data_IF_737313869009
#
_entry.id   IF_737313869009
#
_cell.length_a   1.000
_cell.length_b   1.000
_cell.length_c   1.000
_cell.angle_alpha   90.00
_cell.angle_beta   90.00
_cell.angle_gamma   90.00
#
_symmetry.space_group_name_H-M   'P 1'
#
loop_
_entity.id
_entity.type
_entity.pdbx_description
1 polymer ?
#
# COMPACT_ATOMS: atom_id res chain seq x y z
N UNK A 1 1.32 -9.05 -25.42
CA UNK A 1 1.83 -8.78 -24.22
C UNK A 1 1.21 -7.86 -23.58
N UNK A 2 0.49 -8.29 -22.47
CA UNK A 2 -0.27 -7.14 -21.46
C UNK A 2 0.81 -6.36 -21.18
N UNK A 3 0.45 -5.19 -20.93
CA UNK A 3 1.34 -4.61 -20.24
C UNK A 3 0.76 -4.41 -18.46
N UNK A 4 1.19 -4.69 -17.87
CA UNK A 4 0.70 -4.45 -16.27
C UNK A 4 1.36 -3.81 -15.45
N UNK A 5 0.03 -2.78 -15.15
CA UNK A 5 0.96 -1.30 -14.20
C UNK A 5 0.69 -1.32 -13.11
N UNK A 6 0.98 -1.15 -11.98
CA UNK A 6 0.51 -1.13 -10.61
C UNK A 6 0.77 0.07 -9.94
N UNK A 7 -0.48 0.27 -9.16
CA UNK A 7 -0.70 1.45 -8.72
C UNK A 7 -0.59 1.47 -7.08
N UNK A 8 -0.13 2.14 -6.16
CA UNK A 8 -1.16 2.90 -4.85
C UNK A 8 -1.76 3.48 -4.60
N UNK A 9 -2.69 3.44 -4.25
CA UNK A 9 -3.80 4.37 -3.94
C UNK A 9 -3.64 5.00 -2.74
N UNK A 10 -3.24 6.36 -1.82
CA UNK A 10 -3.28 7.00 -0.84
C UNK A 10 -4.99 7.01 -0.32
N UNK A 11 -5.03 7.39 0.60
CA UNK A 11 -6.53 7.37 1.48
C UNK A 11 -6.69 9.04 0.91
N UNK A 12 -5.71 10.00 0.39
CA UNK A 12 -6.22 10.92 0.19
C UNK A 12 -6.74 11.75 -1.78
N UNK A 13 -6.48 10.22 -2.41
CA UNK A 13 -7.08 9.91 -3.77
C UNK A 13 -5.78 9.73 -4.74
N UNK A 14 -4.64 10.75 -4.07
CA UNK A 14 -3.42 10.46 -4.30
C UNK A 14 -2.77 9.34 -4.96
N UNK A 15 -2.49 8.71 -6.32
CA UNK A 15 -1.90 7.58 -7.11
C UNK A 15 -0.47 7.47 -7.13
N UNK A 16 -0.06 7.03 -6.74
CA UNK A 16 1.99 6.63 -7.40
C UNK A 16 2.13 5.04 -8.19
N UNK A 17 2.68 5.32 -8.97
CA UNK A 17 3.20 4.08 -9.85
C UNK A 17 4.15 3.38 -8.81
N UNK A 18 3.93 1.60 -8.53
CA UNK A 18 4.84 0.84 -7.84
C UNK A 18 5.36 -0.52 -8.87
N UNK A 19 6.48 -0.61 -8.88
CA UNK A 19 7.13 -1.68 -9.50
C UNK A 19 6.99 -2.76 -8.25
N UNK A 20 6.42 -2.37 -6.93
CA UNK A 20 6.06 -3.68 -5.94
C UNK A 20 4.83 -3.89 -5.89
N UNK A 21 4.74 -5.40 -6.20
CA UNK A 21 3.44 -6.25 -5.81
C UNK A 21 3.34 -6.12 -4.53
N UNK A 22 1.90 -5.40 -3.80
CA UNK A 22 2.12 -5.58 -2.34
C UNK A 22 0.87 -6.31 -1.92
N UNK A 23 0.33 -6.87 -1.37
CA UNK A 23 -1.00 -7.89 -0.72
C UNK A 23 -1.75 -7.15 0.39
N UNK A 24 -2.93 -7.33 0.05
CA UNK A 24 -3.61 -7.26 1.43
C UNK A 24 -3.46 -7.12 2.78
N UNK A 25 -3.18 -6.64 3.84
CA UNK A 25 -2.89 -6.52 4.75
C UNK A 25 -1.05 -6.01 5.23
N UNK A 26 -0.24 -6.18 3.67
CA UNK A 26 0.93 -5.52 3.87
C UNK A 26 0.89 -4.01 4.31
N UNK A 27 1.72 -3.69 5.31
CA UNK A 27 2.07 -2.38 5.48
C UNK A 27 3.08 -1.64 5.37
N UNK A 28 2.99 -0.65 4.53
CA UNK A 28 4.09 0.34 3.52
C UNK A 28 4.09 1.56 4.23
N UNK A 29 5.58 2.20 4.36
CA UNK A 29 5.11 3.62 4.58
C UNK A 29 4.64 4.20 3.59
N UNK A 30 4.97 5.89 4.15
CA UNK A 30 4.32 7.25 2.99
C UNK A 30 4.90 6.81 1.43
N UNK A 31 6.24 6.27 1.38
CA UNK A 31 6.94 6.07 -0.34
C UNK A 31 6.50 4.56 -0.67
N UNK A 32 5.47 4.33 -0.09
CA UNK A 32 5.42 2.75 -0.43
C UNK A 32 6.19 1.77 -0.11
N UNK A 33 7.80 1.96 0.75
CA UNK A 33 7.79 0.64 1.02
C UNK A 33 7.70 -0.24 2.21
N UNK A 34 7.95 -1.45 2.01
CA UNK A 34 7.15 -2.48 3.12
C UNK A 34 8.20 -2.08 4.34
N UNK A 35 7.28 -1.83 5.27
CA UNK A 35 7.61 -1.17 6.77
C UNK A 35 8.56 -2.52 7.57
N UNK A 36 9.56 -2.13 7.64
CA UNK A 36 10.07 -3.10 8.85
C UNK A 36 9.57 -3.42 10.25
N UNK A 37 8.94 -4.25 10.64
CA UNK A 37 8.58 -4.80 12.21
C UNK A 37 9.87 -5.04 12.48
N UNK A 38 9.56 -4.78 14.04
CA UNK A 38 9.00 -3.55 14.35
C UNK A 38 9.21 -2.24 14.39
N UNK A 39 7.85 -1.00 13.79
CA UNK A 39 8.64 -0.19 13.53
C UNK A 39 9.23 0.41 14.34
N UNK A 40 10.27 1.48 14.14
CA UNK A 40 11.32 2.12 14.64
C UNK A 40 10.76 3.56 15.30
N UNK A 41 9.76 4.07 15.20
CA UNK A 41 8.89 4.64 16.23
C UNK A 41 7.53 4.67 15.69
N UNK A 42 6.57 5.12 16.90
CA UNK A 42 5.52 4.86 17.13
C UNK A 42 4.77 6.46 16.37
N UNK A 43 5.72 6.87 15.84
CA UNK A 43 4.90 8.80 15.20
C UNK A 43 5.62 8.00 13.39
N UNK A 44 5.48 7.26 13.04
CA UNK A 44 5.46 6.90 11.70
C UNK A 44 4.14 6.94 11.10
N UNK A 45 4.22 7.63 9.53
CA UNK A 45 3.09 7.30 9.07
C UNK A 45 3.04 6.18 8.31
N UNK A 46 2.15 5.17 8.19
CA UNK A 46 2.28 3.82 7.83
C UNK A 46 0.51 3.67 7.42
N UNK A 47 1.08 2.91 6.18
CA UNK A 47 -0.26 2.51 5.35
C UNK A 47 -0.74 0.93 5.36
N UNK A 48 -2.05 0.53 5.26
CA UNK A 48 -2.11 -1.03 5.19
C UNK A 48 -3.30 -0.72 3.94
N UNK A 49 -2.73 -1.64 3.12
CA UNK A 49 -3.26 -2.36 1.85
C UNK A 49 -4.85 -2.89 2.36
N UNK A 50 -5.86 -2.27 1.84
CA UNK A 50 -7.22 -2.71 2.68
C UNK A 50 -7.48 -3.56 1.07
N UNK A 51 -7.71 -3.08 0.42
CA UNK A 51 -8.00 -3.73 -0.95
C UNK A 51 -7.17 -3.29 -1.72
N UNK A 52 -7.20 -4.54 -3.14
CA UNK A 52 -6.71 -4.60 -3.98
C UNK A 52 -7.87 -4.95 -5.68
N UNK A 53 -7.70 -3.81 -6.16
CA UNK A 53 -8.66 -4.03 -7.79
C UNK A 53 -8.13 -3.69 -8.80
N UNK A 54 -8.06 -4.55 -9.89
CA UNK A 54 -7.55 -5.31 -10.92
C UNK A 54 -8.05 -4.50 -12.25
N UNK A 55 -8.01 -3.93 -13.26
CA UNK A 55 -8.89 -3.11 -14.12
C UNK A 55 -8.25 -3.65 -15.25
N UNK A 56 -8.30 -4.09 -16.31
CA UNK A 56 -8.50 -5.00 -17.60
C UNK A 56 -9.08 -4.16 -18.77
N UNK A 57 -8.24 -3.02 -19.73
CA UNK A 57 -8.24 -1.98 -20.52
C UNK A 57 -7.72 -2.40 -21.37
N UNK A 58 -8.37 -2.50 -22.65
CA UNK A 58 -7.81 -2.56 -23.99
C UNK A 58 -6.14 -3.61 -24.18
N UNK A 59 -6.11 -4.16 -23.10
CA UNK A 59 -4.47 -5.22 -23.47
C UNK A 59 -3.92 -4.54 -22.31
N UNK A 60 -4.14 -3.85 -21.34
CA UNK A 60 -3.96 -3.47 -20.51
C UNK A 60 -3.84 -3.87 -19.10
N UNK A 61 -3.44 -3.98 -17.92
CA UNK A 61 -3.38 -4.39 -16.92
C UNK A 61 -3.18 -3.30 -15.91
N UNK A 62 -4.57 -2.64 -14.80
CA UNK A 62 -3.64 -1.56 -13.64
C UNK A 62 -4.18 -2.09 -12.68
N UNK A 63 -3.30 -2.51 -11.62
CA UNK A 63 -3.26 -3.18 -10.24
C UNK A 63 -3.74 -1.88 -9.25
N UNK A 64 -4.34 -1.65 -8.98
CA UNK A 64 -4.74 -0.61 -8.27
C UNK A 64 -5.10 -1.16 -6.59
N UNK A 65 -3.91 -0.67 -5.75
CA UNK A 65 -3.45 -1.47 -4.34
C UNK A 65 -4.53 -0.02 -3.42
N UNK A 66 -5.50 -0.17 -2.81
CA UNK A 66 -6.13 0.89 -1.67
C UNK A 66 -5.41 0.92 -0.77
N UNK A 67 -4.41 1.90 -0.01
CA UNK A 67 -4.00 2.40 1.18
C UNK A 67 -4.83 2.70 2.30
N UNK A 68 -4.99 2.68 3.22
CA UNK A 68 -5.71 3.41 4.64
C UNK A 68 -4.56 3.60 5.42
N UNK A 69 -4.75 4.29 6.26
CA UNK A 69 -4.09 4.94 7.03
C UNK A 69 -4.12 4.30 8.48
N UNK A 70 -3.10 3.42 9.17
CA UNK A 70 -2.85 3.08 9.69
C UNK A 70 -2.79 3.78 11.32
N UNK A 71 -3.54 3.97 12.06
CA UNK A 71 -3.53 4.70 13.23
C UNK A 71 -2.49 4.22 14.12
N UNK A 72 -1.67 4.98 14.69
CA UNK A 72 -0.59 5.05 15.87
C UNK A 72 -0.91 4.15 16.98
N UNK A 73 -2.48 3.93 17.30
CA UNK A 73 -2.43 2.99 18.43
C UNK A 73 -2.16 1.44 17.87
N UNK A 74 -2.79 0.92 16.39
CA UNK A 74 -2.76 -0.50 16.05
C UNK A 74 -1.33 -0.61 15.77
N UNK A 75 -0.52 0.82 15.34
CA UNK A 75 0.98 0.00 14.85
C UNK A 75 1.77 -0.33 16.32
N UNK A 76 1.37 0.63 17.59
CA UNK A 76 1.95 0.44 19.01
C UNK A 76 1.77 -1.27 19.52
N UNK A 77 0.42 -1.65 19.10
CA UNK A 77 0.46 -3.18 19.33
C UNK A 77 0.95 -4.27 18.70
N UNK A 78 1.28 -3.53 17.07
CA UNK A 78 2.56 -4.63 16.68
C UNK A 78 3.58 -4.34 17.38
N UNK A 79 3.67 -3.83 17.92
CA UNK A 79 4.98 -4.01 18.63
C UNK A 79 5.26 -4.55 19.96
N UNK A 80 4.98 -6.21 20.05
CA UNK A 80 5.20 -7.07 20.77
C UNK A 80 4.53 -6.70 22.16
#
# INVERSE_FOLDING_TARGET
MTTETRWIVYPDGDRQETQKLLRVDDIVDMNGFALAMPPPSERMIAYRVFKIRRVEERGELDVLQYLELVPAAELRELRF
#
